data_IF_186996218205
#
_entry.id   IF_186996218205
#
_cell.length_a   1.000
_cell.length_b   1.000
_cell.length_c   1.000
_cell.angle_alpha   90.00
_cell.angle_beta   90.00
_cell.angle_gamma   90.00
#
_symmetry.space_group_name_H-M   'P 1'
#
loop_
_entity.id
_entity.type
_entity.pdbx_description
1 polymer ?
#
# COMPACT_ATOMS: atom_id res chain seq x y z
N UNK A 1 70.87 24.12 -26.99
CA UNK A 1 69.86 24.82 -27.12
C UNK A 1 68.33 24.21 -28.13
N UNK A 2 67.63 23.94 -27.81
CA UNK A 2 66.01 23.43 -28.56
C UNK A 2 64.92 23.68 -27.34
N UNK A 3 64.03 24.63 -27.99
CA UNK A 3 63.26 25.58 -27.48
C UNK A 3 61.93 24.39 -28.21
N UNK A 4 61.44 23.66 -27.21
CA UNK A 4 59.88 22.87 -27.41
C UNK A 4 59.50 23.81 -26.69
N UNK A 5 58.03 24.28 -27.67
CA UNK A 5 56.86 25.21 -27.31
C UNK A 5 55.83 25.06 -26.58
N UNK A 6 55.83 25.88 -25.59
CA UNK A 6 55.26 26.08 -24.32
C UNK A 6 53.47 25.12 -24.60
N UNK A 7 53.14 25.22 -25.92
CA UNK A 7 51.76 24.97 -26.15
C UNK A 7 51.28 23.30 -26.01
N UNK A 8 52.07 22.49 -25.70
CA UNK A 8 51.66 21.04 -24.90
C UNK A 8 51.52 20.74 -23.82
N UNK A 9 51.24 21.65 -22.59
CA UNK A 9 50.71 21.67 -21.51
C UNK A 9 49.05 22.36 -21.73
N UNK A 10 48.68 22.71 -22.67
CA UNK A 10 47.04 23.01 -22.62
C UNK A 10 46.44 22.20 -22.97
N UNK A 11 46.56 20.97 -23.60
CA UNK A 11 45.87 19.62 -23.83
C UNK A 11 45.33 18.79 -22.13
N UNK A 12 45.29 19.48 -21.28
CA UNK A 12 44.52 18.72 -20.25
C UNK A 12 43.22 19.14 -20.73
N UNK A 13 43.08 17.85 -21.62
CA UNK A 13 41.27 17.23 -21.69
C UNK A 13 40.75 18.17 -20.57
N UNK A 14 39.79 18.81 -21.03
CA UNK A 14 38.51 19.07 -20.05
C UNK A 14 37.39 18.07 -20.17
N UNK A 15 37.52 16.75 -20.22
CA UNK A 15 37.41 15.37 -20.28
C UNK A 15 36.25 15.58 -19.11
N UNK A 16 34.91 15.81 -19.38
CA UNK A 16 33.15 15.81 -19.00
C UNK A 16 33.65 15.09 -17.54
N UNK A 17 34.17 15.93 -16.70
CA UNK A 17 34.05 15.57 -15.50
C UNK A 17 32.02 15.79 -15.16
N UNK A 18 31.49 14.86 -15.73
CA UNK A 18 30.19 15.17 -14.72
C UNK A 18 29.81 14.87 -13.08
N UNK A 19 29.27 15.69 -12.78
CA UNK A 19 28.74 16.11 -11.25
C UNK A 19 28.96 14.61 -10.47
N UNK A 20 28.29 13.90 -11.29
CA UNK A 20 28.19 12.49 -10.44
C UNK A 20 29.77 12.10 -10.40
N UNK A 21 30.43 12.25 -10.66
CA UNK A 21 32.52 11.48 -10.37
C UNK A 21 32.74 12.76 -8.96
N UNK A 22 31.98 13.39 -8.23
CA UNK A 22 31.87 13.60 -6.86
C UNK A 22 31.79 13.32 -5.92
N UNK A 23 30.41 12.71 -6.29
CA UNK A 23 29.65 11.40 -5.47
C UNK A 23 30.34 10.57 -5.37
N UNK A 24 31.37 10.62 -4.15
CA UNK A 24 32.05 9.58 -3.40
C UNK A 24 31.13 8.77 -2.41
N UNK A 25 31.36 7.11 -2.12
CA UNK A 25 30.42 6.19 -1.49
C UNK A 25 30.47 7.17 0.29
N UNK A 26 31.72 7.30 0.52
CA UNK A 26 31.93 8.00 1.73
C UNK A 26 31.27 9.53 1.76
N UNK A 27 30.87 10.33 0.57
CA UNK A 27 30.43 11.68 0.90
C UNK A 27 28.48 11.50 0.88
N UNK A 28 27.82 10.19 -0.04
CA UNK A 28 27.09 9.87 0.03
C UNK A 28 26.59 8.81 1.53
N UNK A 29 27.35 8.29 2.03
CA UNK A 29 27.08 8.14 3.10
C UNK A 29 26.85 8.85 4.52
N UNK A 30 27.34 10.43 4.01
CA UNK A 30 27.32 11.32 5.20
C UNK A 30 25.97 11.76 4.84
N UNK A 31 25.31 12.02 3.65
CA UNK A 31 23.96 12.36 3.47
C UNK A 31 22.83 11.69 3.58
N UNK A 32 23.09 9.95 4.15
CA UNK A 32 21.84 9.28 4.83
C UNK A 32 21.97 9.69 6.36
N UNK A 33 20.65 9.84 6.87
CA UNK A 33 20.72 10.49 8.44
C UNK A 33 21.10 9.39 8.86
N UNK A 34 21.73 9.16 10.16
CA UNK A 34 22.01 8.08 10.87
C UNK A 34 20.99 7.25 11.38
N UNK A 35 20.63 5.67 11.12
CA UNK A 35 19.76 4.79 11.07
C UNK A 35 19.41 4.81 12.72
N UNK A 36 17.91 4.88 13.17
CA UNK A 36 17.86 4.49 14.77
C UNK A 36 16.94 3.77 14.43
N UNK A 37 17.37 2.65 15.26
CA UNK A 37 17.14 0.90 15.65
C UNK A 37 16.13 1.33 16.33
N UNK A 38 15.03 0.26 16.13
CA UNK A 38 13.87 0.21 17.59
C UNK A 38 13.29 -1.00 17.39
N UNK A 39 13.11 -2.00 18.39
CA UNK A 39 12.97 -2.78 18.65
C UNK A 39 11.76 -3.20 18.05
N UNK A 40 12.17 -4.90 17.50
CA UNK A 40 10.96 -5.38 16.78
C UNK A 40 9.66 -5.23 17.13
N UNK A 41 9.66 -5.90 18.25
CA UNK A 41 8.27 -5.78 19.21
C UNK A 41 7.32 -4.75 19.12
N UNK A 42 8.08 -3.06 18.59
CA UNK A 42 6.91 -1.93 19.06
C UNK A 42 5.97 -2.06 17.91
N UNK A 43 6.57 -2.64 16.81
CA UNK A 43 5.91 -2.42 15.72
C UNK A 43 4.23 -3.46 15.90
N UNK A 44 4.70 -4.52 16.67
CA UNK A 44 3.28 -5.76 16.68
C UNK A 44 2.41 -4.66 17.88
N UNK A 45 3.25 -4.04 19.13
CA UNK A 45 2.26 -3.48 19.51
C UNK A 45 1.60 -2.04 19.45
N UNK A 46 2.33 -1.43 18.35
CA UNK A 46 1.84 0.08 17.44
C UNK A 46 0.28 -0.69 16.69
N UNK A 47 0.63 -2.27 16.06
CA UNK A 47 -0.74 -2.37 14.77
C UNK A 47 -1.67 -2.69 15.82
N UNK A 48 -1.37 -3.39 16.80
CA UNK A 48 -2.54 -4.04 17.87
C UNK A 48 -3.16 -2.34 18.33
N UNK A 49 -2.67 -1.43 19.17
CA UNK A 49 -3.46 -0.60 19.40
C UNK A 49 -3.76 0.73 18.26
N UNK A 50 -3.32 0.73 17.01
CA UNK A 50 -3.48 1.13 15.86
C UNK A 50 -5.34 0.20 15.51
N UNK A 51 -5.02 -0.49 15.82
CA UNK A 51 -6.80 -1.41 15.08
C UNK A 51 -7.27 -1.11 16.15
N UNK A 52 -7.49 -1.18 17.62
CA UNK A 52 -8.09 -0.71 18.76
C UNK A 52 -8.82 0.76 18.67
N UNK A 53 -7.80 1.61 18.13
CA UNK A 53 -8.06 3.22 18.35
C UNK A 53 -8.92 3.11 17.03
N UNK A 54 -8.91 2.51 15.75
CA UNK A 54 -9.41 2.65 14.73
C UNK A 54 -10.66 1.99 14.52
N UNK A 55 -11.12 1.23 15.86
CA UNK A 55 -12.27 0.17 16.52
C UNK A 55 -13.22 1.85 16.73
N UNK A 56 -12.36 1.84 17.82
CA UNK A 56 -13.27 2.63 18.67
C UNK A 56 -13.32 4.17 18.15
N UNK A 57 -12.91 4.64 17.14
CA UNK A 57 -12.90 5.68 16.44
C UNK A 57 -13.89 5.83 15.32
N UNK A 58 -14.14 4.42 14.78
CA UNK A 58 -15.19 4.36 14.02
C UNK A 58 -16.53 4.63 14.81
N UNK A 59 -16.49 3.45 15.70
CA UNK A 59 -17.72 3.71 16.69
C UNK A 59 -18.35 5.01 16.64
N UNK A 60 -17.31 6.25 17.53
CA UNK A 60 -17.33 6.89 17.81
C UNK A 60 -17.69 8.05 16.37
N UNK A 61 -16.99 8.09 15.77
CA UNK A 61 -17.63 9.00 14.33
C UNK A 61 -18.84 8.65 13.92
N UNK A 62 -19.61 7.05 14.12
CA UNK A 62 -21.07 6.69 13.79
C UNK A 62 -21.89 7.27 14.87
N UNK A 63 -21.55 7.16 15.82
CA UNK A 63 -22.56 7.70 16.83
C UNK A 63 -22.63 9.03 16.45
N UNK A 64 -21.86 9.81 16.35
CA UNK A 64 -21.90 11.52 16.26
C UNK A 64 -22.73 11.68 14.67
N UNK A 65 -22.18 10.63 13.72
CA UNK A 65 -23.08 10.49 12.44
C UNK A 65 -24.88 10.74 12.84
N UNK A 66 -25.37 9.19 13.18
CA UNK A 66 -26.07 8.94 13.52
C UNK A 66 -27.02 10.39 14.60
N UNK A 67 -26.35 10.82 15.37
CA UNK A 67 -26.58 11.56 16.38
C UNK A 67 -27.43 12.94 15.29
N UNK A 68 -26.52 13.35 14.45
CA UNK A 68 -26.69 14.13 13.56
C UNK A 68 -28.04 14.04 12.90
N UNK A 69 -27.87 12.93 12.35
CA UNK A 69 -29.12 12.41 11.46
C UNK A 69 -30.71 12.47 12.07
N UNK A 70 -30.01 12.44 13.49
CA UNK A 70 -31.64 12.25 14.12
C UNK A 70 -31.67 13.77 14.34
N UNK A 71 -31.13 14.55 14.67
CA UNK A 71 -31.23 16.04 15.14
C UNK A 71 -31.75 17.01 13.34
N UNK A 72 -31.09 16.48 12.12
CA UNK A 72 -32.09 16.84 11.33
C UNK A 72 -33.53 16.39 11.10
N UNK A 73 -33.65 14.85 11.32
CA UNK A 73 -35.28 14.66 10.68
C UNK A 73 -36.26 15.07 11.93
N UNK A 74 -35.74 14.78 13.17
CA UNK A 74 -36.50 15.99 14.10
C UNK A 74 -36.41 17.66 14.13
N UNK A 75 -35.71 18.11 13.53
CA UNK A 75 -36.08 19.84 12.57
C UNK A 75 -37.05 19.55 11.38
N UNK A 76 -36.49 18.21 10.90
CA UNK A 76 -37.31 18.44 9.31
C UNK A 76 -38.79 18.11 9.69
N UNK A 77 -39.20 17.48 11.13
CA UNK A 77 -40.54 16.74 10.90
C UNK A 77 -41.06 18.18 12.01
N UNK A 78 -40.05 18.66 12.72
CA UNK A 78 -40.93 20.46 13.66
C UNK A 78 -41.11 21.58 12.55
N UNK A 79 -40.90 21.17 11.43
CA UNK A 79 -41.11 21.72 9.89
C UNK A 79 -42.00 21.02 8.93
N UNK A 80 -42.34 20.03 9.03
CA UNK A 80 -43.24 18.91 8.45
C UNK A 80 -44.92 19.40 9.15
N UNK A 81 -45.10 20.26 10.35
CA UNK A 81 -46.44 20.30 10.84
C UNK A 81 -47.03 21.46 10.10
N UNK A 82 -47.17 21.54 8.96
CA UNK A 82 -47.78 22.60 7.83
C UNK A 82 -48.59 21.82 6.79
N UNK A 83 -48.17 20.61 6.62
CA UNK A 83 -48.94 19.98 5.31
C UNK A 83 -48.93 18.46 4.80
N UNK A 84 -49.94 17.80 5.23
CA UNK A 84 -50.20 16.23 4.15
C UNK A 84 -49.20 15.00 5.07
N UNK A 85 -50.60 14.19 5.27
CA UNK A 85 -50.16 12.88 5.85
C UNK A 85 -49.93 11.80 4.72
N UNK A 86 -49.06 11.45 4.66
CA UNK A 86 -49.38 10.28 3.33
C UNK A 86 -48.42 9.42 4.62
N UNK A 87 -49.22 7.80 4.65
CA UNK A 87 -49.01 6.36 5.44
C UNK A 87 -48.17 5.51 4.85
N UNK A 88 -46.83 5.93 5.17
CA UNK A 88 -45.29 4.43 4.73
C UNK A 88 -45.88 3.26 5.80
N UNK A 89 -46.08 2.05 4.86
CA UNK A 89 -46.25 0.89 5.62
C UNK A 89 -44.33 0.55 5.17
N UNK A 90 -44.01 0.14 6.70
CA UNK A 90 -42.34 0.02 6.45
C UNK A 90 -42.36 -1.34 7.18
N UNK A 91 -41.61 -2.78 6.31
CA UNK A 91 -41.59 -3.74 6.54
C UNK A 91 -40.05 -4.01 7.69
N UNK A 92 -40.66 -3.88 9.25
CA UNK A 92 -39.40 -4.21 9.46
C UNK A 92 -39.17 -5.43 9.46
N UNK A 93 -37.53 -4.97 9.36
CA UNK A 93 -36.41 -6.33 9.32
C UNK A 93 -36.07 -6.77 10.40
N UNK A 94 -35.48 -7.72 10.85
CA UNK A 94 -34.73 -8.80 12.04
C UNK A 94 -33.77 -7.39 12.20
N UNK A 95 -33.90 -7.01 14.12
CA UNK A 95 -33.31 -6.41 14.57
C UNK A 95 -31.41 -6.78 14.36
N UNK A 96 -31.14 -7.99 14.35
CA UNK A 96 -30.13 -8.89 14.45
C UNK A 96 -29.41 -9.01 13.24
N UNK A 97 -30.06 -9.11 12.23
CA UNK A 97 -29.44 -8.58 10.94
C UNK A 97 -28.98 -7.31 10.78
N UNK A 98 -29.79 -6.22 11.52
CA UNK A 98 -29.17 -4.97 11.36
C UNK A 98 -27.80 -4.50 12.33
N UNK A 99 -28.02 -5.30 13.37
CA UNK A 99 -26.68 -5.15 13.90
C UNK A 99 -25.72 -6.12 13.23
N UNK A 100 -25.41 -6.93 12.83
CA UNK A 100 -24.37 -7.87 11.89
C UNK A 100 -24.17 -7.14 10.18
N UNK A 101 -25.13 -6.40 10.24
CA UNK A 101 -24.99 -5.66 9.02
C UNK A 101 -24.16 -4.18 8.95
N UNK A 102 -24.47 -3.72 9.99
CA UNK A 102 -23.73 -2.18 10.67
C UNK A 102 -22.29 -2.53 11.04
N UNK A 103 -22.08 -3.97 11.84
CA UNK A 103 -20.92 -4.20 12.54
C UNK A 103 -19.75 -5.07 11.24
N UNK A 104 -20.18 -5.80 10.10
CA UNK A 104 -19.73 -5.47 8.90
C UNK A 104 -19.35 -4.38 8.09
N UNK A 105 -20.07 -3.23 8.25
CA UNK A 105 -19.91 -1.92 7.76
C UNK A 105 -18.85 -1.11 8.44
N UNK A 106 -18.65 -1.39 9.66
CA UNK A 106 -17.71 -0.89 10.31
C UNK A 106 -16.47 -1.38 10.37
N UNK A 107 -16.29 -2.47 10.58
CA UNK A 107 -15.34 -3.95 10.04
C UNK A 107 -14.40 -3.15 8.47
N UNK A 108 -15.25 -3.32 7.09
CA UNK A 108 -14.76 -2.48 6.07
C UNK A 108 -14.19 -1.07 6.46
N UNK A 109 -15.02 -0.35 7.32
CA UNK A 109 -14.34 1.25 7.60
C UNK A 109 -13.01 1.18 7.75
N UNK A 110 -12.98 0.44 9.04
CA UNK A 110 -11.36 -0.03 9.61
C UNK A 110 -10.53 -0.82 8.85
N UNK A 111 -10.68 -1.59 7.18
CA UNK A 111 -10.17 -2.17 6.98
C UNK A 111 -9.54 -1.09 5.62
N UNK A 112 -10.40 -0.13 5.34
CA UNK A 112 -10.13 0.65 4.56
C UNK A 112 -8.89 1.89 4.75
N UNK A 113 -9.07 2.31 5.81
CA UNK A 113 -7.84 2.95 6.78
C UNK A 113 -6.67 2.24 7.33
N UNK A 114 -6.78 1.18 7.88
CA UNK A 114 -5.59 0.63 8.07
C UNK A 114 -4.70 0.11 6.37
N UNK A 115 -5.32 0.10 5.26
CA UNK A 115 -5.23 0.01 3.90
C UNK A 115 -4.75 1.40 3.31
N UNK A 116 -5.47 2.21 3.65
CA UNK A 116 -4.84 3.66 3.22
C UNK A 116 -3.80 4.26 4.03
N UNK A 117 -3.30 3.93 5.14
CA UNK A 117 -2.21 3.63 6.12
C UNK A 117 -0.95 3.15 5.44
N UNK A 118 -1.64 2.26 5.07
CA UNK A 118 -0.53 1.05 4.45
C UNK A 118 0.60 1.60 3.10
N UNK A 119 -0.87 1.72 2.12
CA UNK A 119 -0.67 2.40 0.59
C UNK A 119 0.54 3.49 0.77
N UNK A 120 -0.03 4.63 1.88
CA UNK A 120 1.26 5.73 1.73
C UNK A 120 2.39 5.44 2.19
N UNK A 121 2.71 4.17 3.51
CA UNK A 121 3.80 3.28 3.57
C UNK A 121 4.96 2.80 2.54
N UNK A 122 3.75 2.30 1.87
CA UNK A 122 4.23 1.12 0.58
C UNK A 122 4.90 2.34 -0.20
N UNK A 123 4.50 3.50 -0.87
CA UNK A 123 4.18 4.59 -1.78
C UNK A 123 5.76 4.79 -1.16
N UNK A 124 5.64 5.72 0.00
CA UNK A 124 7.26 6.16 0.31
C UNK A 124 8.51 5.24 0.46
N UNK A 125 8.30 4.02 0.99
CA UNK A 125 9.29 2.61 0.98
C UNK A 125 9.96 2.48 -0.47
N UNK A 126 9.12 2.14 -1.21
CA UNK A 126 9.52 1.77 -2.72
C UNK A 126 10.04 3.48 -3.19
N UNK A 127 9.76 4.25 -3.54
CA UNK A 127 10.47 5.57 -3.73
C UNK A 127 12.23 5.48 -3.10
N UNK A 128 11.93 5.34 -1.60
CA UNK A 128 13.57 5.62 -0.95
C UNK A 128 14.14 4.03 -1.38
N UNK A 129 13.64 2.99 -1.24
CA UNK A 129 14.36 1.68 -1.92
C UNK A 129 14.80 1.64 -3.13
N UNK A 130 13.98 1.70 -3.98
CA UNK A 130 14.08 2.03 -5.24
C UNK A 130 15.22 3.58 -5.90
N UNK A 131 15.65 3.39 -4.96
CA UNK A 131 16.64 5.28 -5.35
C UNK A 131 17.85 4.84 -6.43
N UNK A 132 18.45 3.51 -5.29
CA UNK A 132 19.97 3.66 -5.95
C UNK A 132 20.12 2.32 -6.58
N UNK A 133 18.83 1.21 -7.00
CA UNK A 133 18.34 0.14 -7.79
C UNK A 133 18.54 0.42 -9.42
N UNK A 134 18.89 -0.13 -10.06
CA UNK A 134 19.02 -0.41 -11.52
C UNK A 134 17.53 0.41 -12.30
N UNK A 135 17.45 0.80 -12.96
CA UNK A 135 15.97 0.66 -13.00
C UNK A 135 15.33 -0.52 -13.70
N UNK A 136 14.13 -0.64 -13.21
CA UNK A 136 13.45 -1.79 -13.82
C UNK A 136 13.20 -2.41 -14.83
N UNK A 137 13.93 -3.53 -15.49
CA UNK A 137 13.56 -3.79 -17.09
C UNK A 137 12.16 -3.04 -17.58
N UNK A 138 12.11 -2.36 -18.08
CA UNK A 138 11.00 -2.13 -18.63
C UNK A 138 10.21 -3.15 -20.12
N UNK A 139 9.25 -3.10 -20.13
CA UNK A 139 8.38 -3.98 -21.24
C UNK A 139 8.14 -2.88 -22.33
N UNK A 140 9.06 -3.32 -23.41
CA UNK A 140 8.80 -1.84 -24.79
C UNK A 140 7.39 -1.76 -24.77
N UNK A 141 6.83 -0.14 -24.99
CA UNK A 141 5.39 -0.47 -25.60
C UNK A 141 5.20 -0.88 -26.92
N UNK A 142 3.65 -1.60 -26.98
CA UNK A 142 3.36 -1.88 -28.34
C UNK A 142 3.54 -0.83 -29.34
N UNK A 143 4.48 -0.78 -30.37
CA UNK A 143 4.65 -0.10 -31.56
C UNK A 143 3.16 0.35 -32.46
N UNK A 144 1.74 0.42 -31.67
CA UNK A 144 1.29 0.39 -33.05
C UNK A 144 1.58 1.50 -34.15
N UNK A 145 1.89 1.46 -35.74
CA UNK A 145 2.52 2.01 -36.73
C UNK A 145 1.53 2.99 -36.93
N UNK A 146 0.73 3.44 -36.63
CA UNK A 146 -0.90 4.59 -36.94
C UNK A 146 -1.20 5.42 -35.45
N UNK A 147 -0.55 6.43 -34.96
CA UNK A 147 -0.78 7.33 -33.99
C UNK A 147 -0.05 8.20 -34.12
N UNK A 148 -0.60 10.06 -34.16
CA UNK A 148 -0.32 10.75 -34.39
C UNK A 148 0.66 11.34 -33.36
N UNK A 149 1.78 12.18 -33.78
CA UNK A 149 2.96 12.34 -33.17
C UNK A 149 2.64 13.71 -32.09
N UNK A 150 1.14 13.41 -30.91
CA UNK A 150 1.13 14.76 -29.81
C UNK A 150 0.89 13.66 -28.48
N UNK A 151 1.07 12.97 -28.14
CA UNK A 151 0.91 11.62 -27.59
C UNK A 151 2.66 12.05 -26.78
N UNK A 152 2.73 12.44 -25.81
CA UNK A 152 4.00 12.50 -24.57
C UNK A 152 4.34 11.44 -24.84
N UNK A 153 6.03 10.67 -24.81
CA UNK A 153 6.11 9.29 -24.92
C UNK A 153 5.41 8.70 -23.11
N UNK A 154 4.63 7.83 -22.96
CA UNK A 154 4.54 7.44 -21.94
C UNK A 154 5.87 6.75 -21.04
N UNK A 155 6.27 6.82 -20.19
CA UNK A 155 7.22 6.55 -19.15
C UNK A 155 7.21 5.14 -19.63
N UNK A 156 8.44 4.21 -19.89
CA UNK A 156 8.25 2.63 -19.67
C UNK A 156 7.80 2.28 -18.45
N UNK A 157 6.91 1.61 -18.50
CA UNK A 157 6.13 0.47 -17.17
C UNK A 157 6.87 -0.25 -17.25
N UNK A 158 7.30 -0.47 -15.76
CA UNK A 158 8.74 -1.75 -15.29
C UNK A 158 7.56 -2.97 -15.75
N UNK A 159 8.57 -3.70 -16.10
CA UNK A 159 7.92 -5.63 -15.68
C UNK A 159 7.34 -5.56 -14.41
N UNK A 160 6.32 -5.66 -14.76
CA UNK A 160 5.46 -6.21 -13.61
C UNK A 160 6.08 -7.31 -12.15
N UNK A 161 6.40 -8.22 -13.02
CA UNK A 161 7.11 -9.41 -12.50
C UNK A 161 8.10 -8.96 -11.56
N UNK A 162 9.58 -8.26 -12.09
CA UNK A 162 10.39 -7.43 -11.14
C UNK A 162 10.33 -7.07 -10.42
N UNK A 163 9.26 -5.84 -10.46
CA UNK A 163 8.10 -4.99 -9.57
C UNK A 163 7.93 -6.01 -8.51
N UNK A 164 7.28 -6.93 -8.81
CA UNK A 164 6.71 -7.58 -8.04
C UNK A 164 7.81 -8.43 -6.62
N UNK A 165 8.73 -8.92 -7.44
CA UNK A 165 10.18 -9.22 -6.97
C UNK A 165 10.92 -8.16 -5.88
N UNK A 166 10.81 -7.24 -6.22
CA UNK A 166 11.27 -5.71 -5.33
C UNK A 166 10.28 -5.74 -4.42
N UNK A 167 9.00 -6.12 -4.39
CA UNK A 167 8.29 -5.78 -3.40
C UNK A 167 8.70 -7.35 -2.04
N UNK A 168 8.81 -8.47 -2.74
CA UNK A 168 9.50 -9.65 -1.93
C UNK A 168 10.58 -9.76 -1.14
N UNK A 169 11.46 -9.00 -1.74
CA UNK A 169 13.04 -9.00 -1.20
C UNK A 169 13.57 -8.09 -0.58
N UNK A 170 12.70 -6.58 -1.19
CA UNK A 170 13.56 -5.62 -0.67
C UNK A 170 12.30 -4.40 0.37
N UNK A 171 11.20 -4.50 0.03
CA UNK A 171 10.46 -4.18 0.80
C UNK A 171 9.61 -4.63 2.02
N UNK A 172 9.79 -6.07 1.79
CA UNK A 172 9.54 -7.22 2.73
C UNK A 172 10.07 -7.48 4.08
N UNK A 173 11.79 -7.40 3.26
CA UNK A 173 12.62 -7.30 4.22
C UNK A 173 12.87 -5.71 5.32
N UNK A 174 12.56 -4.52 4.78
CA UNK A 174 12.42 -3.57 5.21
C UNK A 174 11.44 -3.42 6.35
N UNK A 175 9.70 -4.28 6.13
CA UNK A 175 8.98 -4.38 6.87
C UNK A 175 9.42 -4.86 8.16
N UNK A 176 9.69 -6.56 7.56
CA UNK A 176 9.58 -7.85 8.16
C UNK A 176 10.38 -8.63 8.48
N UNK A 177 12.15 -8.04 8.42
CA UNK A 177 13.28 -8.21 8.56
C UNK A 177 13.36 -9.93 8.12
N UNK A 178 12.60 -10.18 7.09
CA UNK A 178 12.08 -11.05 5.90
C UNK A 178 12.15 -11.10 4.37
N UNK A 179 12.31 -12.26 3.70
CA UNK A 179 11.94 -12.13 2.23
C UNK A 179 10.44 -12.74 2.65
N UNK A 180 9.71 -12.71 1.34
CA UNK A 180 8.54 -13.63 0.99
C UNK A 180 8.93 -15.17 0.63
N UNK A 181 8.32 -15.88 1.47
CA UNK A 181 8.80 -17.46 1.45
C UNK A 181 8.59 -18.01 0.25
N UNK A 182 7.28 -17.61 -0.42
CA UNK A 182 6.68 -18.22 -2.01
C UNK A 182 6.23 -17.34 -3.01
N UNK A 183 6.69 -17.16 -4.02
CA UNK A 183 5.90 -16.00 -5.26
C UNK A 183 5.30 -17.27 -6.06
N UNK A 184 4.28 -17.11 -6.53
CA UNK A 184 3.54 -17.82 -7.20
C UNK A 184 3.15 -16.46 -8.45
N UNK A 185 3.01 -17.19 -9.80
CA UNK A 185 2.45 -16.05 -10.82
C UNK A 185 1.53 -16.51 -12.27
N UNK A 186 0.46 -16.32 -12.63
CA UNK A 186 0.10 -17.52 -13.90
C UNK A 186 0.53 -16.61 -15.01
N UNK A 187 1.66 -15.46 -14.92
CA UNK A 187 2.30 -14.61 -15.68
C UNK A 187 1.12 -13.80 -17.05
N UNK A 188 -0.01 -13.72 -16.13
CA UNK A 188 -0.91 -13.10 -17.20
C UNK A 188 -1.96 -11.88 -15.82
N UNK A 189 -0.91 -11.65 -15.17
CA UNK A 189 -0.83 -10.10 -14.15
C UNK A 189 -2.04 -10.54 -12.91
N UNK A 190 -1.27 -11.94 -12.68
CA UNK A 190 -1.74 -12.59 -11.13
C UNK A 190 -0.70 -12.94 -10.72
N UNK A 191 -0.31 -12.42 -9.14
CA UNK A 191 0.54 -13.12 -8.29
C UNK A 191 0.20 -13.08 -7.03
N UNK A 192 0.72 -14.50 -6.42
CA UNK A 192 0.41 -14.95 -4.69
C UNK A 192 1.34 -14.75 -4.23
N UNK A 193 1.63 -14.44 -2.69
CA UNK A 193 2.77 -13.86 -2.31
C UNK A 193 2.42 -15.10 -0.75
N UNK A 194 3.31 -15.76 -0.88
CA UNK A 194 3.22 -16.95 0.28
C UNK A 194 3.91 -16.19 1.32
N UNK A 195 3.75 -15.96 3.08
CA UNK A 195 4.30 -16.57 4.23
C UNK A 195 4.02 -17.12 4.89
N UNK A 196 4.79 -18.08 5.32
CA UNK A 196 5.04 -19.39 6.18
C UNK A 196 5.06 -18.73 7.80
N UNK A 197 5.65 -17.75 8.12
CA UNK A 197 5.62 -17.10 9.60
C UNK A 197 5.65 -15.49 9.73
N UNK A 198 4.63 -15.14 9.20
CA UNK A 198 4.10 -14.13 8.74
C UNK A 198 3.77 -13.40 10.84
N UNK A 199 5.13 -12.49 11.23
CA UNK A 199 5.19 -12.02 12.78
C UNK A 199 3.78 -11.30 12.99
N UNK A 200 2.85 -10.46 12.26
CA UNK A 200 1.85 -9.82 12.98
C UNK A 200 0.67 -11.04 13.34
N UNK A 201 0.62 -11.84 12.73
CA UNK A 201 -0.48 -13.14 13.01
C UNK A 201 0.49 -13.80 14.25
N UNK A 202 1.70 -14.05 14.51
CA UNK A 202 1.92 -14.84 15.37
C UNK A 202 1.26 -14.59 16.53
N UNK A 203 1.30 -13.74 17.31
CA UNK A 203 0.32 -13.17 18.63
C UNK A 203 -1.21 -13.40 18.80
N UNK A 204 -1.98 -13.83 17.25
CA UNK A 204 -3.36 -13.82 17.46
C UNK A 204 -3.32 -15.19 18.05
N UNK A 205 -3.68 -14.97 18.98
CA UNK A 205 -4.07 -16.35 19.97
C UNK A 205 -5.56 -17.18 19.64
N UNK A 206 -5.59 -18.48 19.35
CA UNK A 206 -6.66 -18.94 19.18
C UNK A 206 -8.25 -19.47 20.60
N UNK A 207 -7.77 -18.44 21.80
CA UNK A 207 -8.67 -18.72 22.59
C UNK A 207 -9.66 -17.57 22.43
N UNK A 208 -10.33 -17.43 21.27
CA UNK A 208 -11.54 -16.76 21.33
C UNK A 208 -12.58 -17.65 20.35
N UNK A 209 -13.25 -16.65 19.76
CA UNK A 209 -14.09 -17.11 18.68
C UNK A 209 -13.47 -17.10 17.59
N UNK A 210 -13.45 -17.97 16.63
CA UNK A 210 -13.30 -18.33 15.71
C UNK A 210 -13.25 -17.31 14.35
N UNK A 211 -14.34 -16.28 14.87
CA UNK A 211 -14.92 -15.42 14.12
C UNK A 211 -14.22 -13.80 14.70
N UNK A 212 -13.87 -14.12 15.37
CA UNK A 212 -13.29 -12.66 16.22
C UNK A 212 -11.95 -13.18 15.85
N UNK A 213 -10.70 -14.05 16.14
CA UNK A 213 -9.95 -14.57 15.26
C UNK A 213 -10.05 -13.78 13.95
N UNK A 214 -10.48 -14.52 12.93
CA UNK A 214 -10.59 -13.96 11.50
C UNK A 214 -11.22 -12.64 11.24
N UNK A 215 -11.66 -11.86 12.40
CA UNK A 215 -11.74 -10.60 12.03
C UNK A 215 -10.42 -9.61 12.34
N UNK A 216 -9.82 -10.43 13.72
CA UNK A 216 -8.72 -9.70 13.95
C UNK A 216 -7.43 -9.72 12.67
N UNK A 217 -7.30 -11.06 12.61
CA UNK A 217 -6.65 -11.51 10.66
C UNK A 217 -6.68 -10.49 9.55
N UNK A 218 -8.21 -10.41 9.55
CA UNK A 218 -8.47 -9.71 8.50
C UNK A 218 -8.02 -8.26 8.64
N UNK A 219 -8.13 -7.54 9.72
CA UNK A 219 -7.46 -6.03 10.48
C UNK A 219 -5.92 -6.00 9.74
N UNK A 220 -5.18 -6.89 10.61
CA UNK A 220 -3.73 -7.61 10.27
C UNK A 220 -3.55 -7.18 9.03
N UNK A 221 -4.05 -7.94 8.41
CA UNK A 221 -4.06 -8.10 6.67
C UNK A 221 -3.88 -6.86 6.11
N UNK A 222 -4.86 -6.17 6.65
CA UNK A 222 -5.14 -4.65 5.77
C UNK A 222 -4.30 -3.94 5.72
N UNK A 223 -3.26 -3.94 6.51
CA UNK A 223 -2.17 -2.89 6.52
C UNK A 223 -1.09 -3.10 4.89
N UNK A 224 -0.48 -4.55 5.77
CA UNK A 224 0.52 -5.24 4.20
C UNK A 224 -0.23 -4.94 3.17
N UNK A 225 -1.38 -5.25 2.46
CA UNK A 225 -2.39 -5.57 1.38
C UNK A 225 -2.02 -4.29 1.07
N UNK A 226 -2.25 -2.67 1.57
CA UNK A 226 -2.19 -1.56 1.65
C UNK A 226 -0.58 -1.38 1.23
N UNK A 227 0.30 -1.23 1.86
CA UNK A 227 2.02 -1.34 1.48
C UNK A 227 1.91 -1.82 0.02
N UNK A 228 2.04 -3.10 -0.04
CA UNK A 228 2.02 -4.14 -1.22
C UNK A 228 1.04 -3.02 -2.35
N UNK A 229 -0.08 -2.61 -2.25
CA UNK A 229 -0.44 -2.00 -3.41
C UNK A 229 0.08 -0.40 -3.59
N UNK A 230 0.56 0.39 -2.48
CA UNK A 230 1.38 1.84 -2.63
C UNK A 230 2.77 1.81 -3.49
N UNK A 231 3.26 0.81 -3.08
CA UNK A 231 4.60 0.55 -3.77
C UNK A 231 4.66 0.10 -5.07
N UNK A 232 3.28 -0.45 -5.73
CA UNK A 232 3.36 -1.06 -7.06
C UNK A 232 2.54 0.30 -7.38
N UNK A 233 1.77 1.13 -6.97
CA UNK A 233 1.31 2.21 -7.31
C UNK A 233 2.27 3.31 -8.08
N UNK A 234 3.11 3.55 -6.87
CA UNK A 234 4.41 4.20 -7.06
C UNK A 234 5.61 3.89 -8.80
N UNK A 235 5.15 2.48 -8.66
CA UNK A 235 6.04 2.15 -9.43
C UNK A 235 5.61 1.83 -10.91
N UNK A 236 3.91 2.59 -10.92
CA UNK A 236 3.49 3.08 -12.32
C UNK A 236 2.34 1.56 -12.52
N UNK A 237 2.27 0.94 -11.87
CA UNK A 237 1.39 -0.82 -11.74
C UNK A 237 0.75 -0.53 -10.74
N UNK A 238 -0.99 -0.68 -11.46
CA UNK A 238 -1.90 -0.35 -10.87
C UNK A 238 -2.67 -1.84 -10.64
N UNK A 239 -2.81 -2.16 -9.29
CA UNK A 239 -3.12 -3.19 -8.80
C UNK A 239 -4.40 -3.39 -7.80
N UNK A 240 -4.96 -4.62 -7.89
CA UNK A 240 -5.91 -5.00 -6.79
C UNK A 240 -5.14 -6.14 -5.67
N UNK A 241 -5.12 -6.12 -4.25
CA UNK A 241 -4.84 -6.88 -3.66
C UNK A 241 -5.55 -7.48 -2.38
N UNK A 242 -5.89 -8.67 -2.31
CA UNK A 242 -6.47 -9.03 -0.90
C UNK A 242 -5.52 -9.98 0.11
N UNK A 243 -5.60 -10.17 1.25
CA UNK A 243 -5.00 -10.75 1.99
C UNK A 243 -5.29 -12.19 2.79
N UNK A 244 -5.44 -12.78 2.84
CA UNK A 244 -6.03 -14.13 3.40
C UNK A 244 -4.61 -14.91 4.58
N UNK A 245 -5.35 -15.27 5.50
CA UNK A 245 -5.07 -16.36 6.18
C UNK A 245 -5.48 -17.79 6.22
N UNK A 246 -4.48 -18.98 5.85
CA UNK A 246 -5.41 -20.55 5.82
C UNK A 246 -4.69 -21.49 7.06
N UNK A 247 -4.17 -20.62 7.77
CA UNK A 247 -3.71 -20.97 9.19
C UNK A 247 -2.69 -20.10 10.05
N UNK A 248 -2.96 -19.84 11.14
CA UNK A 248 -1.72 -19.18 11.77
C UNK A 248 -0.25 -19.99 11.96
N UNK A 249 0.58 -18.89 11.98
CA UNK A 249 0.77 -17.76 11.54
C UNK A 249 1.15 -17.38 9.66
N UNK A 250 0.65 -18.13 9.12
CA UNK A 250 0.90 -17.92 7.88
C UNK A 250 -0.35 -17.12 7.00
N UNK A 251 0.20 -16.11 6.07
CA UNK A 251 -0.54 -15.08 4.97
C UNK A 251 -0.21 -15.48 4.13
N UNK A 252 -1.42 -15.09 2.94
CA UNK A 252 -1.39 -15.09 1.35
C UNK A 252 -1.70 -13.54 1.02
N UNK A 253 -0.74 -13.00 0.02
CA UNK A 253 -1.29 -12.08 -0.84
C UNK A 253 -1.66 -12.25 -2.19
N UNK A 254 -2.80 -12.35 -2.11
CA UNK A 254 -3.33 -12.02 -4.14
C UNK A 254 -3.37 -10.90 -4.45
N UNK A 255 -2.29 -10.73 -5.45
CA UNK A 255 -2.18 -9.52 -6.67
C UNK A 255 -2.82 -9.35 -7.69
N UNK A 256 -3.91 -8.69 -8.01
CA UNK A 256 -4.52 -8.78 -9.66
C UNK A 256 -4.20 -7.42 -9.98
N UNK A 257 -2.87 -7.36 -11.44
CA UNK A 257 -2.66 -6.04 -12.06
C UNK A 257 -3.38 -5.63 -12.92
N UNK A 258 -3.73 -4.39 -13.09
CA UNK A 258 -5.25 -4.03 -14.47
C UNK A 258 -4.25 -3.77 -15.69
N UNK A 259 -4.78 -4.14 -16.60
CA UNK A 259 -3.65 -3.88 -17.73
C UNK A 259 -4.02 -2.38 -17.98
N UNK A 260 -2.80 -1.80 -18.83
CA UNK A 260 -2.85 -0.32 -19.07
C UNK A 260 -3.86 -0.08 -20.33
N UNK A 261 -4.67 0.54 -20.45
CA UNK A 261 -5.90 0.65 -21.03
C UNK A 261 -7.21 0.45 -20.86
N UNK A 262 -7.32 -0.32 -19.77
CA UNK A 262 -8.69 -1.09 -19.21
C UNK A 262 -9.58 0.40 -18.57
N UNK A 263 -10.10 0.90 -18.95
CA UNK A 263 -10.90 2.35 -18.70
C UNK A 263 -11.88 2.37 -19.59
#
# INVERSE_FOLDING_TARGET
MSNRPISALQQSSIANRSSTSLITPQLTSLSDPPTKQVDAHLLEFLTAEVIRLLIDSEAAARARHAAQEQLVEADLLAHKTGSISLKETSTARPAAEKTAAEKEEVDSAVRTRLDGMGFKVGWALSERLARDRPRFPSTPAPVSSTTPASASPLAPVPDPLETVKFICKDVWIALYDKQVDNLRTNHRGVYVLHDNAFRPLAKVSGSGDDKEVARMVQFILAFPAGVIRGALANLGISCTVSGESLGLPQSTFQIKTVKPGAV
#
